data_IF_555708062944
#
_entry.id   IF_555708062944
#
_cell.length_a   1.000
_cell.length_b   1.000
_cell.length_c   1.000
_cell.angle_alpha   90.00
_cell.angle_beta   90.00
_cell.angle_gamma   90.00
#
_symmetry.space_group_name_H-M   'P 1'
#
loop_
_entity.id
_entity.type
_entity.pdbx_description
1 polymer ?
#
# COMPACT_ATOMS: atom_id res chain seq x y z
N UNK A 1 6.54 -76.96 -28.62
CA UNK A 1 5.28 -76.30 -28.18
C UNK A 1 6.13 -75.26 -27.41
N UNK A 2 6.52 -73.85 -28.17
CA UNK A 2 6.97 -72.68 -27.30
C UNK A 2 5.50 -72.11 -26.74
N UNK A 3 5.71 -72.06 -25.19
CA UNK A 3 4.40 -71.69 -24.48
C UNK A 3 4.89 -69.89 -24.96
N UNK A 4 3.57 -69.48 -25.31
CA UNK A 4 3.54 -67.82 -25.34
C UNK A 4 3.33 -67.08 -24.77
N UNK A 5 3.48 -67.75 -23.17
CA UNK A 5 2.88 -67.02 -21.74
C UNK A 5 4.24 -66.31 -21.52
N UNK A 6 5.65 -67.17 -21.42
CA UNK A 6 6.90 -66.86 -20.95
C UNK A 6 7.65 -65.85 -21.92
N UNK A 7 7.40 -65.35 -23.14
CA UNK A 7 7.76 -64.14 -23.80
C UNK A 7 7.12 -63.13 -23.14
N UNK A 8 5.23 -63.03 -22.65
CA UNK A 8 4.88 -61.80 -22.34
C UNK A 8 5.24 -61.50 -21.00
N UNK A 9 5.34 -62.71 -20.70
CA UNK A 9 6.22 -62.22 -19.60
C UNK A 9 7.73 -61.33 -19.29
N UNK A 10 8.48 -61.99 -20.48
CA UNK A 10 9.93 -61.45 -20.06
C UNK A 10 9.71 -60.02 -20.68
N UNK A 11 8.91 -59.44 -21.77
CA UNK A 11 8.86 -58.18 -22.15
C UNK A 11 8.39 -57.35 -20.91
N UNK A 12 6.92 -58.04 -20.57
CA UNK A 12 6.47 -57.38 -19.04
C UNK A 12 7.56 -56.88 -18.45
N UNK A 13 8.73 -57.80 -17.63
CA UNK A 13 9.89 -57.67 -16.75
C UNK A 13 10.77 -56.52 -17.69
N UNK A 14 10.94 -56.93 -19.17
CA UNK A 14 11.90 -55.28 -19.48
C UNK A 14 11.58 -54.17 -19.61
N UNK A 15 10.33 -53.97 -19.80
CA UNK A 15 9.45 -52.83 -19.52
C UNK A 15 9.02 -52.13 -18.44
N UNK A 16 9.31 -52.94 -17.26
CA UNK A 16 9.12 -52.69 -15.53
C UNK A 16 10.69 -52.21 -15.19
N UNK A 17 11.55 -52.71 -15.70
CA UNK A 17 12.72 -51.90 -15.00
C UNK A 17 13.01 -50.87 -15.24
N UNK A 18 12.88 -49.86 -16.48
CA UNK A 18 13.32 -48.57 -16.81
C UNK A 18 12.57 -47.72 -15.44
N UNK A 19 11.26 -47.88 -15.27
CA UNK A 19 10.57 -47.46 -14.15
C UNK A 19 11.31 -47.46 -12.76
N UNK A 20 11.39 -48.88 -12.48
CA UNK A 20 12.05 -49.31 -10.91
C UNK A 20 13.38 -48.50 -10.78
N UNK A 21 14.58 -48.37 -12.02
CA UNK A 21 15.70 -47.07 -12.24
C UNK A 21 15.49 -45.98 -11.75
N UNK A 22 14.27 -45.41 -12.40
CA UNK A 22 13.77 -44.24 -12.66
C UNK A 22 13.23 -43.71 -10.94
N UNK A 23 12.79 -44.73 -10.38
CA UNK A 23 11.90 -44.17 -9.30
C UNK A 23 12.39 -44.24 -7.87
N UNK A 24 13.70 -45.34 -8.06
CA UNK A 24 15.19 -45.49 -7.23
C UNK A 24 15.69 -43.93 -7.16
N UNK A 25 16.15 -43.47 -8.15
CA UNK A 25 16.80 -42.00 -8.56
C UNK A 25 15.53 -41.19 -8.19
N UNK A 26 14.89 -41.12 -8.37
CA UNK A 26 13.75 -39.90 -7.99
C UNK A 26 14.18 -40.23 -6.36
N UNK A 27 13.75 -40.94 -5.69
CA UNK A 27 13.78 -41.17 -4.03
C UNK A 27 15.14 -40.32 -3.75
N UNK A 28 16.10 -40.82 -4.17
CA UNK A 28 17.09 -40.78 -3.77
C UNK A 28 17.70 -38.51 -4.06
N UNK A 29 17.08 -38.17 -5.18
CA UNK A 29 17.19 -36.47 -5.52
C UNK A 29 16.11 -35.78 -4.13
N UNK A 30 15.17 -36.61 -4.04
CA UNK A 30 13.96 -36.11 -2.97
C UNK A 30 14.79 -35.88 -1.35
N UNK A 31 15.30 -37.25 -1.18
CA UNK A 31 16.07 -37.70 0.02
C UNK A 31 17.44 -36.16 0.40
N UNK A 32 18.06 -36.21 -1.15
CA UNK A 32 19.04 -35.13 -0.74
C UNK A 32 18.43 -33.66 -0.48
N UNK A 33 17.27 -33.39 -1.63
CA UNK A 33 16.94 -31.84 -1.66
C UNK A 33 15.99 -31.57 0.03
N UNK A 34 15.07 -33.12 0.43
CA UNK A 34 15.01 -32.70 1.95
C UNK A 34 16.19 -32.22 2.61
N UNK A 35 17.10 -32.99 2.97
CA UNK A 35 18.50 -32.99 3.84
C UNK A 35 19.31 -31.26 3.62
N UNK A 36 19.17 -30.68 2.45
CA UNK A 36 19.94 -29.77 1.90
C UNK A 36 18.70 -28.20 2.81
N UNK A 37 17.35 -28.55 2.17
CA UNK A 37 16.03 -27.79 2.93
C UNK A 37 16.55 -27.46 4.10
N UNK A 38 16.61 -28.84 4.73
CA UNK A 38 16.63 -28.63 6.24
C UNK A 38 17.56 -28.07 7.15
N UNK A 39 18.53 -27.92 6.11
CA UNK A 39 20.47 -27.64 6.27
C UNK A 39 20.14 -26.24 6.21
N UNK A 40 19.20 -25.34 5.53
CA UNK A 40 18.84 -23.89 5.35
C UNK A 40 19.44 -23.57 3.99
N UNK A 41 19.94 -24.77 2.97
CA UNK A 41 20.69 -24.52 1.79
C UNK A 41 19.18 -25.02 0.80
N UNK A 42 18.52 -23.60 0.79
CA UNK A 42 17.62 -23.68 -0.10
C UNK A 42 17.57 -24.10 -1.98
N UNK A 43 18.97 -23.78 -2.43
CA UNK A 43 19.81 -23.17 -3.71
C UNK A 43 19.64 -25.13 -4.04
N UNK A 44 20.73 -25.30 -2.76
CA UNK A 44 21.02 -26.91 -3.04
C UNK A 44 19.70 -27.91 -3.12
N UNK A 45 18.86 -27.73 -2.50
CA UNK A 45 17.36 -28.45 -2.27
C UNK A 45 16.77 -27.94 -3.58
N UNK A 46 16.44 -27.04 -4.15
CA UNK A 46 15.78 -26.90 -5.43
C UNK A 46 16.75 -27.25 -6.54
N UNK A 47 17.69 -27.31 -6.53
CA UNK A 47 18.61 -27.73 -7.88
C UNK A 47 18.23 -29.46 -8.04
N UNK A 48 18.45 -30.12 -6.30
CA UNK A 48 17.98 -31.32 -6.26
C UNK A 48 16.21 -31.88 -6.42
N UNK A 49 15.52 -30.60 -6.10
CA UNK A 49 13.83 -31.10 -6.67
C UNK A 49 13.53 -31.02 -8.27
N UNK A 50 14.62 -30.26 -8.43
CA UNK A 50 14.62 -29.97 -10.15
C UNK A 50 14.55 -31.36 -10.72
N UNK A 51 16.09 -31.52 -10.50
CA UNK A 51 16.38 -32.95 -10.96
C UNK A 51 15.60 -34.34 -10.75
N UNK A 52 14.59 -34.30 -9.31
CA UNK A 52 13.70 -35.14 -9.08
C UNK A 52 12.72 -34.92 -9.83
N UNK A 53 12.00 -33.95 -10.39
CA UNK A 53 10.82 -33.42 -11.34
C UNK A 53 11.20 -34.11 -12.73
N UNK A 54 12.10 -34.10 -13.51
CA UNK A 54 12.62 -34.86 -14.17
C UNK A 54 12.17 -36.39 -14.45
N UNK A 55 12.50 -36.84 -13.82
CA UNK A 55 12.17 -38.23 -13.52
C UNK A 55 10.98 -38.65 -12.69
N UNK A 56 10.16 -37.49 -11.91
CA UNK A 56 9.04 -38.21 -11.71
C UNK A 56 8.17 -36.51 -11.90
N UNK A 57 7.59 -36.06 -13.43
CA UNK A 57 6.68 -34.97 -13.53
C UNK A 57 5.49 -34.73 -12.65
N UNK A 58 5.11 -36.10 -12.41
CA UNK A 58 3.55 -35.80 -11.68
C UNK A 58 3.83 -36.18 -10.76
N UNK A 59 4.95 -36.01 -9.59
CA UNK A 59 4.45 -36.40 -8.25
C UNK A 59 4.38 -35.06 -7.85
N UNK A 60 3.25 -34.73 -7.01
CA UNK A 60 3.18 -33.54 -6.43
C UNK A 60 3.67 -33.32 -5.04
N UNK A 61 4.23 -34.02 -4.54
CA UNK A 61 5.11 -34.06 -2.91
C UNK A 61 6.79 -33.39 -3.51
N UNK A 62 7.06 -33.50 -5.09
CA UNK A 62 8.23 -33.00 -5.47
C UNK A 62 8.10 -31.28 -5.65
N UNK A 63 6.99 -30.98 -6.20
CA UNK A 63 6.83 -29.65 -6.47
C UNK A 63 5.86 -29.03 -5.21
N UNK A 64 5.73 -29.76 -4.06
CA UNK A 64 4.92 -29.05 -2.61
C UNK A 64 6.45 -28.56 -1.74
N UNK A 65 7.37 -29.27 -2.28
CA UNK A 65 8.84 -29.15 -1.57
C UNK A 65 9.17 -27.99 -2.19
N UNK A 66 9.61 -27.88 -2.90
CA UNK A 66 10.28 -27.08 -4.44
C UNK A 66 9.32 -25.59 -4.01
N UNK A 67 8.06 -25.84 -3.86
CA UNK A 67 7.38 -24.60 -3.03
C UNK A 67 7.61 -24.32 -1.54
N UNK A 68 7.60 -24.87 -0.83
CA UNK A 68 8.37 -24.85 0.51
C UNK A 68 9.86 -23.68 0.46
N UNK A 69 10.50 -24.91 -0.48
CA UNK A 69 12.25 -23.87 -0.70
C UNK A 69 12.09 -22.94 -1.34
N UNK A 70 11.31 -22.57 -1.94
CA UNK A 70 10.98 -21.20 -2.63
C UNK A 70 10.05 -20.07 -1.79
N UNK A 71 9.50 -20.52 -0.94
CA UNK A 71 8.67 -19.25 0.23
C UNK A 71 10.21 -19.14 1.17
N UNK A 72 10.79 -20.29 1.39
CA UNK A 72 11.66 -19.65 2.46
C UNK A 72 12.65 -19.00 1.81
N UNK A 73 13.00 -18.87 0.27
CA UNK A 73 13.99 -17.84 -0.31
C UNK A 73 13.16 -16.30 -0.47
N UNK A 74 11.49 -16.23 0.06
CA UNK A 74 10.85 -15.21 -0.33
C UNK A 74 10.40 -14.87 -1.73
N UNK A 75 10.53 -15.69 -2.58
CA UNK A 75 10.55 -16.28 -3.88
C UNK A 75 8.86 -16.44 -4.04
N UNK A 76 7.85 -15.34 -3.31
CA UNK A 76 6.45 -15.70 -3.26
C UNK A 76 5.68 -16.54 -4.87
N UNK A 77 6.13 -15.48 -5.86
CA UNK A 77 5.48 -15.83 -7.42
C UNK A 77 6.09 -17.56 -7.76
N UNK A 78 7.09 -17.88 -7.47
CA UNK A 78 7.74 -19.43 -7.63
C UNK A 78 7.19 -20.13 -7.16
N UNK A 79 7.21 -19.88 -5.71
CA UNK A 79 6.62 -20.74 -4.80
C UNK A 79 5.21 -21.13 -5.00
N UNK A 80 4.07 -19.99 -5.15
CA UNK A 80 2.73 -20.33 -5.15
C UNK A 80 2.77 -21.09 -7.02
N UNK A 81 3.26 -20.84 -7.59
CA UNK A 81 2.87 -22.08 -9.36
C UNK A 81 3.48 -23.41 -8.40
N UNK A 82 4.98 -23.28 -7.97
CA UNK A 82 5.22 -24.55 -7.04
C UNK A 82 3.95 -25.55 -6.62
N UNK A 83 3.19 -24.50 -5.74
CA UNK A 83 2.16 -25.42 -4.60
C UNK A 83 0.93 -25.69 -5.88
N UNK A 84 0.34 -24.43 -6.60
CA UNK A 84 -0.28 -24.68 -7.21
C UNK A 84 -0.12 -25.75 -8.41
N UNK A 85 1.09 -26.20 -8.72
CA UNK A 85 1.19 -27.48 -9.60
C UNK A 85 0.92 -28.51 -8.60
N UNK A 86 1.84 -28.80 -7.39
CA UNK A 86 1.29 -29.75 -6.37
C UNK A 86 -0.05 -29.74 -5.67
N UNK A 87 -1.14 -28.89 -5.83
CA UNK A 87 -2.68 -29.32 -5.77
C UNK A 87 -2.88 -29.89 -7.22
N UNK A 88 -2.74 -29.54 -8.08
CA UNK A 88 -3.50 -30.06 -9.56
C UNK A 88 -2.87 -31.54 -9.36
N UNK A 89 -2.09 -31.85 -9.18
CA UNK A 89 -0.89 -32.94 -9.53
C UNK A 89 -1.75 -34.32 -8.29
N UNK A 90 -2.09 -33.75 -7.41
CA UNK A 90 -2.03 -34.53 -6.16
C UNK A 90 -3.85 -35.19 -6.04
N UNK A 91 -3.86 -36.87 -5.76
CA UNK A 91 -5.04 -36.96 -5.31
C UNK A 91 -5.53 -37.12 -3.62
N UNK A 92 -4.19 -36.66 -3.04
CA UNK A 92 -3.99 -36.93 -1.74
C UNK A 92 -4.95 -35.49 -1.19
N UNK A 93 -6.03 -35.70 -0.03
CA UNK A 93 -7.14 -34.60 -0.07
C UNK A 93 -6.07 -33.61 1.17
N UNK A 94 -5.43 -33.73 1.89
CA UNK A 94 -4.64 -33.28 2.82
C UNK A 94 -3.24 -32.81 1.86
N UNK A 95 -2.89 -33.56 1.03
CA UNK A 95 -1.41 -32.59 0.51
C UNK A 95 -2.42 -31.64 -0.50
N UNK A 96 -3.25 -31.54 -1.25
CA UNK A 96 -4.00 -30.79 -1.63
C UNK A 96 -4.64 -29.42 -0.89
N UNK A 97 -4.99 -29.41 0.37
CA UNK A 97 -5.07 -28.79 1.61
C UNK A 97 -4.68 -28.14 1.73
N UNK A 98 -3.13 -28.84 2.35
CA UNK A 98 -1.52 -27.90 2.02
C UNK A 98 -1.24 -26.94 1.00
N UNK A 99 -1.18 -28.12 0.37
CA UNK A 99 -0.92 -26.63 -0.92
C UNK A 99 -1.72 -25.70 -1.08
N UNK A 100 -3.35 -25.75 -1.03
CA UNK A 100 -4.40 -24.63 -1.34
C UNK A 100 -3.84 -23.58 -0.11
N UNK A 101 -3.84 -23.87 1.35
CA UNK A 101 -3.46 -23.32 2.07
C UNK A 101 -2.14 -22.21 2.08
N UNK A 102 -0.71 -22.96 1.79
CA UNK A 102 0.46 -22.30 1.04
C UNK A 102 0.31 -21.53 -0.27
N UNK A 103 -0.61 -21.66 -0.96
CA UNK A 103 -1.08 -20.76 -2.41
C UNK A 103 -1.68 -19.38 -1.44
N UNK A 104 -2.83 -19.59 -0.77
CA UNK A 104 -3.01 -18.43 0.65
C UNK A 104 -1.92 -17.72 1.34
N UNK A 105 -0.71 -18.24 1.83
CA UNK A 105 0.06 -18.11 2.58
C UNK A 105 1.16 -16.81 1.47
N UNK A 106 1.43 -17.68 0.36
CA UNK A 106 1.76 -16.66 -0.42
C UNK A 106 1.50 -15.43 -1.12
N UNK A 107 0.33 -15.72 -1.34
CA UNK A 107 -0.47 -14.46 -2.02
C UNK A 107 -0.53 -13.71 -0.95
N UNK A 108 -0.89 -13.75 0.59
CA UNK A 108 -0.89 -13.04 1.26
C UNK A 108 0.61 -12.17 1.70
N UNK A 109 1.96 -12.76 1.34
CA UNK A 109 3.22 -12.22 1.64
C UNK A 109 3.57 -11.19 0.58
N UNK A 110 2.37 -11.91 -0.69
CA UNK A 110 3.02 -10.84 -1.93
C UNK A 110 1.66 -9.28 -1.64
N UNK A 111 1.11 -9.69 -0.76
CA UNK A 111 0.03 -8.30 -0.45
C UNK A 111 1.19 -7.54 0.50
N UNK A 112 1.63 -8.14 1.67
CA UNK A 112 2.47 -7.22 2.22
C UNK A 112 3.51 -6.88 1.51
N UNK A 113 4.32 -7.19 0.56
CA UNK A 113 5.39 -6.37 -0.47
C UNK A 113 4.39 -5.44 -0.96
N UNK A 114 3.35 -5.20 -1.47
CA UNK A 114 2.28 -4.65 -2.94
C UNK A 114 2.25 -3.31 -1.68
N UNK A 115 2.06 -3.86 -0.62
CA UNK A 115 1.44 -2.06 0.48
C UNK A 115 1.87 -0.79 0.39
N UNK A 116 3.04 -1.23 0.00
CA UNK A 116 3.76 0.37 -0.17
C UNK A 116 3.93 0.80 -1.40
N UNK A 117 3.72 -0.22 -2.36
CA UNK A 117 3.70 0.49 -3.64
C UNK A 117 2.45 0.60 -4.72
N UNK A 118 1.41 -0.80 -4.16
CA UNK A 118 1.11 -0.97 -5.37
C UNK A 118 -0.62 -1.36 -4.67
N UNK A 119 -1.26 -0.44 -3.91
CA UNK A 119 -2.22 -1.04 -2.77
C UNK A 119 -3.63 -1.89 -3.64
N UNK A 120 -3.87 -1.15 -4.82
CA UNK A 120 -4.74 -2.14 -5.59
C UNK A 120 -4.15 -3.34 -5.76
N UNK A 121 -3.27 -3.65 -6.50
CA UNK A 121 -2.47 -5.24 -6.30
C UNK A 121 -2.77 -5.70 -4.81
N UNK A 122 -1.78 -4.99 -3.77
CA UNK A 122 -2.35 -5.59 -2.56
C UNK A 122 -3.80 -6.23 -2.31
N UNK A 123 -4.84 -5.34 -2.80
CA UNK A 123 -5.93 -5.87 -2.01
C UNK A 123 -6.25 -6.99 -3.22
N UNK A 124 -5.89 -7.04 -4.25
CA UNK A 124 -5.86 -8.81 -5.43
C UNK A 124 -5.59 -9.91 -4.54
N UNK A 125 -4.51 -9.06 -4.26
CA UNK A 125 -3.51 -10.38 -3.62
C UNK A 125 -4.10 -10.83 -2.44
N UNK A 126 -4.42 -9.75 -1.39
CA UNK A 126 -5.56 -10.49 -0.15
C UNK A 126 -6.56 -11.08 -0.74
N UNK A 127 -7.69 -10.69 -1.82
CA UNK A 127 -8.35 -11.16 -1.63
C UNK A 127 -8.25 -12.60 -2.63
N UNK A 128 -6.88 -13.15 -3.06
CA UNK A 128 -6.53 -14.12 -3.70
C UNK A 128 -6.26 -15.36 -2.61
N UNK A 129 -5.37 -14.36 -1.44
CA UNK A 129 -5.08 -15.33 -0.56
C UNK A 129 -5.99 -15.94 0.20
N UNK A 130 -7.00 -14.93 0.93
CA UNK A 130 -8.62 -15.53 1.10
C UNK A 130 -9.44 -16.60 0.45
N UNK A 131 -9.58 -16.70 -0.81
CA UNK A 131 -9.96 -17.48 -1.77
C UNK A 131 -9.27 -19.33 -1.43
N UNK A 132 -8.16 -18.59 -1.44
CA UNK A 132 -7.28 -20.15 -0.97
C UNK A 132 -7.26 -20.74 0.17
N UNK A 133 -7.87 -19.83 1.31
CA UNK A 133 -7.81 -20.50 2.56
C UNK A 133 -9.51 -21.10 2.06
N UNK A 134 -10.04 -20.44 1.72
CA UNK A 134 -11.37 -21.02 1.65
C UNK A 134 -11.20 -22.45 0.89
N UNK A 135 -10.84 -22.04 -0.41
CA UNK A 135 -10.53 -23.76 -0.86
C UNK A 135 -9.75 -24.69 0.01
N UNK A 136 -9.24 -24.44 0.72
CA UNK A 136 -8.68 -25.11 1.80
C UNK A 136 -9.66 -25.63 3.13
N UNK A 137 -10.34 -24.65 3.17
CA UNK A 137 -11.50 -25.26 4.42
C UNK A 137 -11.81 -25.73 3.84
N UNK A 138 -12.77 -25.75 2.38
CA UNK A 138 -13.72 -26.78 1.67
C UNK A 138 -13.26 -28.28 1.50
N UNK A 139 -12.01 -28.45 1.68
CA UNK A 139 -11.48 -29.81 1.96
C UNK A 139 -11.55 -30.29 3.12
N UNK A 140 -10.65 -29.57 3.76
CA UNK A 140 -11.32 -29.78 5.45
C UNK A 140 -11.37 -28.65 6.45
N UNK A 141 -12.71 -28.78 6.57
CA UNK A 141 -13.53 -27.84 7.31
C UNK A 141 -13.26 -27.43 9.13
N UNK A 142 -12.33 -28.38 9.41
CA UNK A 142 -11.51 -28.42 11.05
C UNK A 142 -10.27 -27.71 10.79
N UNK A 143 -9.53 -27.52 9.55
CA UNK A 143 -8.11 -26.78 9.12
C UNK A 143 -8.17 -25.24 9.96
N UNK A 144 -8.00 -25.46 11.32
CA UNK A 144 -8.28 -24.07 11.84
C UNK A 144 -7.43 -22.87 11.18
N UNK A 145 -6.02 -23.19 11.06
CA UNK A 145 -4.68 -22.47 10.48
C UNK A 145 -5.82 -21.77 9.29
N UNK A 146 -5.75 -21.78 8.60
CA UNK A 146 -6.67 -21.43 7.27
C UNK A 146 -7.98 -20.51 7.55
N UNK A 147 -8.63 -20.68 8.62
CA UNK A 147 -9.44 -19.78 9.33
C UNK A 147 -8.69 -18.74 9.73
N UNK A 148 -7.75 -18.89 10.09
CA UNK A 148 -6.88 -18.29 11.41
C UNK A 148 -6.18 -17.26 10.45
N UNK A 149 -5.80 -17.39 9.61
CA UNK A 149 -5.01 -16.61 8.68
C UNK A 149 -6.34 -15.67 7.47
N UNK A 150 -7.49 -16.29 7.04
CA UNK A 150 -8.20 -15.49 6.79
C UNK A 150 -8.99 -14.15 7.53
N UNK A 151 -8.45 -14.15 8.61
CA UNK A 151 -8.66 -13.15 9.97
C UNK A 151 -7.46 -12.27 9.61
N UNK A 152 -6.66 -13.03 9.76
CA UNK A 152 -5.39 -12.18 9.86
C UNK A 152 -5.00 -10.93 8.16
N UNK A 153 -5.49 -11.69 7.10
CA UNK A 153 -5.86 -11.04 5.53
C UNK A 153 -6.93 -10.32 5.59
N UNK A 154 -8.04 -10.54 5.91
CA UNK A 154 -9.48 -8.89 5.88
C UNK A 154 -8.89 -8.45 7.36
N UNK A 155 -8.13 -8.11 8.35
CA UNK A 155 -7.57 -7.25 9.00
C UNK A 155 -6.53 -6.59 7.88
N UNK A 156 -6.12 -6.26 7.33
CA UNK A 156 -5.10 -6.54 6.32
C UNK A 156 -5.19 -5.75 4.96
N UNK A 157 -6.51 -6.01 4.78
CA UNK A 157 -7.34 -5.55 3.52
C UNK A 157 -7.96 -4.42 4.14
N UNK A 158 -8.63 -4.63 5.23
CA UNK A 158 -9.11 -3.57 5.63
C UNK A 158 -8.34 -2.17 6.03
N UNK A 159 -6.93 -2.31 6.54
CA UNK A 159 -5.93 -1.56 7.25
C UNK A 159 -5.57 -0.50 5.32
N UNK A 160 -5.50 -1.77 4.54
CA UNK A 160 -5.04 -0.76 3.09
C UNK A 160 -6.59 -0.36 2.27
N UNK A 161 -7.72 -0.41 2.43
CA UNK A 161 -8.70 -0.18 2.26
C UNK A 161 -8.84 1.41 2.73
N UNK A 162 -8.75 1.57 4.29
CA UNK A 162 -8.44 2.69 4.86
C UNK A 162 -7.52 3.98 4.61
N UNK A 163 -6.26 2.88 3.92
CA UNK A 163 -4.91 4.12 3.34
C UNK A 163 -5.99 4.39 1.63
N UNK A 164 -6.37 3.65 1.14
CA UNK A 164 -6.97 3.87 -0.24
C UNK A 164 -7.65 5.10 0.09
N UNK A 165 -8.79 5.23 0.91
CA UNK A 165 -9.96 6.05 1.50
C UNK A 165 -9.43 7.24 1.78
N UNK A 166 -8.21 7.32 2.69
CA UNK A 166 -7.39 8.14 3.49
C UNK A 166 -6.50 9.07 1.82
N UNK A 167 -6.07 8.38 0.99
CA UNK A 167 -5.61 9.05 -0.13
C UNK A 167 -5.92 9.69 -1.51
N UNK A 168 -7.61 9.20 -1.38
CA UNK A 168 -8.70 9.74 -2.04
C UNK A 168 -8.86 10.87 -1.32
N UNK A 169 -9.40 10.90 -0.07
CA UNK A 169 -9.75 12.19 0.26
C UNK A 169 -8.68 12.76 0.34
N UNK A 170 -7.26 13.22 0.56
CA UNK A 170 -6.17 13.92 0.55
C UNK A 170 -5.99 14.46 -0.81
N UNK A 171 -6.33 13.49 -1.83
CA UNK A 171 -6.54 13.88 -3.68
C UNK A 171 -6.96 14.81 -3.47
N UNK A 172 -8.56 14.59 -2.93
CA UNK A 172 -9.62 15.41 -3.16
C UNK A 172 -9.47 17.08 -2.51
N UNK A 173 -9.01 16.94 -1.30
CA UNK A 173 -8.50 18.07 -0.36
C UNK A 173 -7.77 19.03 -1.02
N UNK A 174 -7.05 18.19 -1.48
CA UNK A 174 -5.76 19.15 -2.20
C UNK A 174 -6.20 20.01 -3.81
N UNK A 175 -7.03 18.91 -4.73
CA UNK A 175 -7.40 19.76 -5.75
C UNK A 175 -8.59 20.60 -5.58
N UNK A 176 -9.39 20.61 -4.47
CA UNK A 176 -10.10 21.66 -3.57
C UNK A 176 -9.57 22.80 -3.21
N UNK A 177 -8.38 22.36 -2.69
CA UNK A 177 -7.63 23.61 -2.26
C UNK A 177 -6.96 24.38 -3.89
N UNK A 178 -6.55 23.55 -4.72
CA UNK A 178 -6.07 24.27 -5.87
C UNK A 178 -7.03 24.94 -6.72
N UNK A 179 -8.41 24.60 -6.38
CA UNK A 179 -9.67 25.28 -7.35
C UNK A 179 -9.80 26.80 -6.59
N UNK A 180 -9.72 26.44 -5.33
CA UNK A 180 -9.90 28.04 -4.29
C UNK A 180 -8.77 28.67 -4.54
N UNK A 181 -7.57 28.38 -3.92
CA UNK A 181 -6.19 29.07 -4.74
C UNK A 181 -6.56 30.09 -6.27
N UNK A 182 -6.80 29.03 -7.22
CA UNK A 182 -7.48 29.81 -8.86
C UNK A 182 -8.32 30.89 -8.75
N UNK A 183 -9.03 30.59 -7.68
CA UNK A 183 -10.45 31.76 -7.84
C UNK A 183 -9.95 32.87 -6.53
N UNK A 184 -9.05 32.45 -5.64
CA UNK A 184 -8.09 33.85 -4.80
C UNK A 184 -7.34 34.55 -5.95
N UNK A 185 -6.26 33.72 -6.88
CA UNK A 185 -5.76 34.64 -7.72
C UNK A 185 -6.74 35.27 -8.86
N UNK A 186 -7.45 34.87 -9.21
CA UNK A 186 -8.51 36.06 -9.92
C UNK A 186 -9.06 36.76 -9.36
N UNK A 187 -9.29 36.87 -7.95
CA UNK A 187 -9.89 38.36 -7.32
C UNK A 187 -9.17 39.19 -6.80
N UNK A 188 -7.44 38.38 -6.53
CA UNK A 188 -6.48 39.29 -6.11
C UNK A 188 -6.18 39.91 -7.52
N UNK A 189 -6.04 39.74 -8.78
CA UNK A 189 -5.63 40.41 -10.19
C UNK A 189 -6.96 40.85 -9.88
N UNK A 190 -8.53 40.90 -10.10
CA UNK A 190 -9.41 42.33 -10.67
C UNK A 190 -9.36 43.13 -9.16
N UNK A 191 -8.82 43.03 -8.07
CA UNK A 191 -8.32 44.04 -7.52
C UNK A 191 -7.45 44.88 -7.60
N UNK A 192 -6.58 43.85 -8.25
CA UNK A 192 -4.81 45.21 -8.56
C UNK A 192 -5.09 45.63 -9.98
N UNK A 193 -5.95 45.17 -10.85
CA UNK A 193 -6.29 46.07 -12.29
C UNK A 193 -7.57 47.23 -11.89
N UNK A 194 -8.39 47.61 -11.11
CA UNK A 194 -9.04 48.03 -10.05
C UNK A 194 -8.30 48.96 -9.47
N UNK A 195 -6.73 48.87 -8.65
CA UNK A 195 -6.38 49.88 -7.84
C UNK A 195 -5.08 50.57 -8.99
N UNK A 196 -5.02 49.71 -9.95
CA UNK A 196 -3.93 50.75 -11.37
C UNK A 196 -5.41 51.66 -12.12
N UNK A 197 -6.01 51.26 -12.16
CA UNK A 197 -7.30 52.16 -13.01
C UNK A 197 -7.51 53.29 -11.67
N UNK A 198 -7.97 52.96 -10.53
CA UNK A 198 -7.60 54.22 -9.69
C UNK A 198 -6.01 55.56 -9.65
N UNK A 199 -5.28 55.08 -9.77
CA UNK A 199 -4.22 55.48 -9.81
C UNK A 199 -4.07 56.18 -10.61
N UNK A 200 -4.92 55.85 -11.88
CA UNK A 200 -4.32 56.14 -13.42
C UNK A 200 -5.38 57.69 -13.25
N UNK A 201 -6.89 57.23 -12.69
CA UNK A 201 -7.45 58.30 -12.30
C UNK A 201 -7.22 59.66 -11.10
N UNK A 202 -6.11 59.28 -9.99
CA UNK A 202 -5.68 59.84 -9.25
C UNK A 202 -4.41 61.05 -10.20
N UNK A 203 -3.98 60.52 -10.25
CA UNK A 203 -2.77 61.17 -11.38
C UNK A 203 -3.70 62.48 -12.68
N UNK A 204 -4.80 61.87 -12.95
CA UNK A 204 -5.28 62.73 -13.76
C UNK A 204 -6.20 63.66 -13.12
N UNK A 205 -6.16 63.94 -11.66
CA UNK A 205 -6.70 65.12 -11.00
C UNK A 205 -8.42 65.36 -10.99
N UNK A 206 -9.18 64.38 -11.29
CA UNK A 206 -10.34 63.86 -11.24
C UNK A 206 -10.97 64.21 -9.94
N UNK A 207 -12.40 64.27 -9.50
CA UNK A 207 -12.98 64.71 -8.42
C UNK A 207 -12.54 63.92 -7.44
N UNK A 208 -12.02 64.84 -6.58
CA UNK A 208 -10.90 64.02 -5.39
C UNK A 208 -12.45 63.24 -4.01
N UNK A 209 -13.40 63.27 -3.99
CA UNK A 209 -14.79 62.80 -3.21
C UNK A 209 -14.73 61.77 -3.97
N UNK A 210 -14.64 61.37 -4.91
CA UNK A 210 -15.25 60.25 -5.08
C UNK A 210 -14.56 59.35 -5.43
N UNK A 211 -13.07 59.53 -5.69
CA UNK A 211 -11.85 58.57 -5.62
C UNK A 211 -11.45 58.33 -3.96
N UNK A 212 -11.49 58.65 -3.19
CA UNK A 212 -11.70 58.33 -1.95
C UNK A 212 -12.46 57.00 -1.87
N UNK A 213 -13.91 57.35 -1.83
CA UNK A 213 -14.91 56.56 -1.78
C UNK A 213 -14.45 54.99 -2.48
N UNK A 214 -14.21 55.19 -4.04
CA UNK A 214 -13.93 54.16 -4.56
C UNK A 214 -12.57 53.40 -3.83
N UNK A 215 -11.82 54.24 -3.44
CA UNK A 215 -10.64 53.09 -2.69
C UNK A 215 -10.99 52.46 -1.34
N UNK A 216 -11.74 53.19 -0.56
CA UNK A 216 -12.16 52.59 0.81
C UNK A 216 -12.95 51.31 -0.10
N UNK A 217 -13.98 51.31 -1.08
CA UNK A 217 -14.49 50.02 -1.43
C UNK A 217 -13.08 48.96 -1.76
N UNK A 218 -12.16 49.24 -2.56
CA UNK A 218 -10.80 48.67 -2.88
C UNK A 218 -10.59 48.03 -2.29
N UNK A 219 -10.44 48.72 -0.68
CA UNK A 219 -9.78 48.45 0.56
C UNK A 219 -10.44 47.47 1.49
N UNK A 220 -11.72 47.44 1.28
CA UNK A 220 -12.96 46.65 1.67
C UNK A 220 -12.42 45.03 0.87
N UNK A 221 -12.71 45.09 -0.52
CA UNK A 221 -12.69 44.17 -1.04
C UNK A 221 -11.16 43.51 -1.09
N UNK A 222 -10.08 44.38 -0.68
CA UNK A 222 -9.03 43.47 -0.43
C UNK A 222 -8.77 42.75 0.88
N UNK A 223 -9.83 43.47 2.03
CA UNK A 223 -9.51 42.68 3.11
C UNK A 223 -10.45 41.61 3.18
N UNK A 224 -11.79 41.19 2.81
CA UNK A 224 -12.50 40.20 2.57
C UNK A 224 -11.69 39.14 1.93
N UNK A 225 -10.84 39.63 0.96
CA UNK A 225 -10.38 38.48 -0.09
C UNK A 225 -8.73 38.40 0.97
N UNK A 226 -8.28 38.83 1.96
CA UNK A 226 -7.15 38.44 2.87
C UNK A 226 -8.07 37.54 3.87
N UNK A 227 -8.78 37.65 4.22
CA UNK A 227 -9.99 36.86 5.11
C UNK A 227 -10.10 35.53 4.75
N UNK A 228 -10.87 35.32 3.08
CA UNK A 228 -10.60 34.39 2.13
C UNK A 228 -9.74 33.45 2.33
N UNK A 229 -8.52 33.80 2.21
CA UNK A 229 -6.93 33.59 2.11
C UNK A 229 -6.30 32.80 3.11
N UNK A 230 -6.88 33.60 4.56
CA UNK A 230 -6.79 32.43 5.39
C UNK A 230 -7.23 31.74 5.84
N UNK A 231 -8.47 32.10 5.44
CA UNK A 231 -9.72 30.86 6.05
C UNK A 231 -8.65 29.53 5.41
N UNK A 232 -8.57 29.53 4.29
CA UNK A 232 -7.97 28.39 3.33
C UNK A 232 -6.82 28.12 4.02
N UNK A 233 -6.19 28.61 4.27
CA UNK A 233 -4.84 28.45 4.80
C UNK A 233 -4.71 27.65 5.86
N UNK A 234 -5.76 27.94 6.93
CA UNK A 234 -5.98 26.95 8.34
C UNK A 234 -6.69 25.87 7.92
N UNK A 235 -7.76 26.46 6.88
CA UNK A 235 -8.55 24.47 6.60
C UNK A 235 -7.49 23.71 5.69
N UNK A 236 -6.14 24.13 5.68
CA UNK A 236 -5.17 23.30 5.02
C UNK A 236 -4.60 22.30 5.65
N UNK A 237 -4.63 22.35 7.09
CA UNK A 237 -3.80 22.00 8.20
C UNK A 237 -4.78 20.63 8.58
N UNK A 238 -4.27 19.32 8.48
CA UNK A 238 -5.40 18.39 8.87
C UNK A 238 -4.99 18.06 10.48
N UNK A 239 -5.99 17.37 11.21
CA UNK A 239 -6.04 17.48 12.02
C UNK A 239 -5.53 16.16 12.45
N UNK A 240 -3.95 16.23 13.17
CA UNK A 240 -3.07 15.42 13.83
C UNK A 240 -2.80 13.97 12.32
N UNK A 241 -2.38 14.61 11.38
CA UNK A 241 -1.59 14.03 10.38
C UNK A 241 -0.17 15.02 9.54
N UNK A 242 0.98 14.49 8.90
CA UNK A 242 1.73 14.97 8.34
C UNK A 242 1.08 15.03 7.27
N UNK A 243 1.59 16.43 7.22
CA UNK A 243 1.20 16.99 5.62
C UNK A 243 2.17 16.77 4.79
N UNK A 244 1.52 16.60 3.21
CA UNK A 244 3.31 16.25 2.15
C UNK A 244 3.44 17.79 2.54
N UNK A 245 4.91 17.34 1.69
CA UNK A 245 5.78 18.89 1.61
C UNK A 245 5.29 19.76 0.56
N UNK A 246 4.22 19.27 -0.22
CA UNK A 246 3.56 20.10 -0.97
C UNK A 246 2.38 20.89 -0.43
N UNK A 247 1.42 20.21 0.25
CA UNK A 247 0.87 20.89 1.22
C UNK A 247 1.14 22.01 2.08
N UNK A 248 2.41 21.64 2.50
CA UNK A 248 3.19 22.47 3.49
C UNK A 248 3.66 24.09 2.68
N UNK A 249 4.51 23.45 1.68
CA UNK A 249 4.67 24.63 0.73
C UNK A 249 3.74 25.98 0.64
N UNK A 250 2.77 25.26 0.04
CA UNK A 250 1.37 25.55 -0.88
C UNK A 250 1.07 26.70 0.64
N UNK A 251 1.01 26.15 1.84
CA UNK A 251 0.24 27.12 3.19
C UNK A 251 1.41 27.76 3.41
N UNK A 252 2.69 27.88 3.35
CA UNK A 252 3.71 28.90 3.53
C UNK A 252 3.90 30.12 2.46
N UNK A 253 3.29 29.83 1.35
CA UNK A 253 2.65 30.69 0.43
C UNK A 253 1.90 31.50 0.72
N UNK A 254 0.60 30.72 0.92
CA UNK A 254 -0.60 31.58 1.36
C UNK A 254 -0.28 32.59 2.75
N UNK A 255 0.26 32.25 3.51
CA UNK A 255 0.81 33.11 5.12
C UNK A 255 1.41 34.54 4.76
N UNK A 256 2.36 34.10 3.25
CA UNK A 256 3.30 35.54 2.55
C UNK A 256 2.19 36.45 1.67
N UNK A 257 1.17 35.39 1.29
CA UNK A 257 0.26 36.15 0.46
C UNK A 257 -0.58 36.98 1.53
N UNK A 258 -1.39 36.53 2.40
CA UNK A 258 -1.96 37.15 3.91
C UNK A 258 -1.61 38.35 3.89
N UNK A 259 -0.02 38.15 4.55
CA UNK A 259 0.41 39.64 4.89
C UNK A 259 0.79 40.32 4.34
N UNK A 260 0.91 40.08 2.44
CA UNK A 260 0.76 41.28 1.67
C UNK A 260 -0.56 42.05 1.44
N UNK A 261 -1.39 41.08 1.33
CA UNK A 261 -2.91 41.64 1.19
C UNK A 261 -3.38 42.63 2.46
N UNK A 262 -2.67 42.04 3.54
CA UNK A 262 -2.90 43.31 4.90
C UNK A 262 -2.17 44.41 4.61
N UNK A 263 -0.61 44.37 4.04
CA UNK A 263 -0.51 45.46 3.87
C UNK A 263 -0.89 46.30 2.72
N UNK A 264 -1.15 45.73 1.75
CA UNK A 264 -2.08 46.73 0.69
C UNK A 264 -3.53 46.97 1.15
N UNK A 265 -4.12 46.32 2.03
CA UNK A 265 -5.50 47.13 3.33
C UNK A 265 -4.80 48.22 3.96
N UNK A 266 -3.94 48.04 4.72
CA UNK A 266 -3.28 49.35 5.40
C UNK A 266 -2.82 50.24 4.20
N UNK A 267 -2.23 50.49 3.03
CA UNK A 267 -1.92 50.94 2.05
C UNK A 267 -3.28 51.67 1.76
N UNK A 268 -3.66 51.43 1.17
CA UNK A 268 -5.11 51.73 0.52
C UNK A 268 -6.20 52.41 1.63
N UNK A 269 -6.33 52.06 2.74
CA UNK A 269 -6.46 53.28 3.90
C UNK A 269 -6.33 54.24 4.32
N UNK A 270 -4.79 54.49 3.47
CA UNK A 270 -3.92 55.43 3.75
C UNK A 270 -4.18 56.54 2.68
N UNK A 271 -4.83 56.02 1.42
CA UNK A 271 -4.93 56.55 0.46
C UNK A 271 -3.77 56.50 -0.44
N UNK A 272 -2.56 55.34 -0.11
CA UNK A 272 -1.77 55.01 -0.63
C UNK A 272 -1.76 54.44 -1.99
N UNK A 273 -2.16 54.84 -3.05
CA UNK A 273 -2.98 53.74 -4.25
C UNK A 273 -1.66 52.97 -4.74
N UNK A 274 -0.53 53.37 -5.09
CA UNK A 274 0.88 52.84 -5.70
C UNK A 274 1.04 52.02 -4.63
N UNK A 275 1.51 52.28 -3.71
CA UNK A 275 1.89 51.17 -2.63
C UNK A 275 1.00 50.31 -2.53
N UNK A 276 -0.15 50.34 -2.39
CA UNK A 276 -1.15 49.17 -2.29
C UNK A 276 -0.75 48.39 -3.62
N UNK A 277 -0.69 48.88 -4.76
CA UNK A 277 -0.59 47.57 -5.82
C UNK A 277 0.94 47.54 -6.03
N UNK A 278 1.87 47.78 -5.16
CA UNK A 278 3.32 46.82 -5.04
C UNK A 278 2.75 45.70 -4.04
N UNK A 279 1.93 46.14 -2.87
CA UNK A 279 1.51 44.76 -2.34
C UNK A 279 0.82 43.42 -2.74
N UNK A 280 -0.32 44.21 -3.39
CA UNK A 280 -1.01 43.25 -4.71
C UNK A 280 -0.48 42.32 -5.45
N UNK A 281 -0.01 43.16 -5.57
CA UNK A 281 1.35 42.35 -6.92
C UNK A 281 2.53 40.71 -6.29
N UNK A 282 3.08 41.16 -5.15
CA UNK A 282 3.79 40.35 -4.32
C UNK A 282 2.82 39.24 -3.91
N UNK A 283 1.27 39.42 -3.84
CA UNK A 283 0.44 38.70 -3.22
C UNK A 283 0.09 37.76 -4.26
N UNK A 284 0.25 38.25 -5.53
CA UNK A 284 -0.29 37.30 -6.63
C UNK A 284 0.88 35.96 -6.89
N UNK A 285 2.24 36.89 -7.24
CA UNK A 285 3.25 36.20 -7.32
C UNK A 285 2.84 34.73 -5.81
N UNK A 286 2.94 35.68 -4.83
CA UNK A 286 2.88 34.22 -3.41
C UNK A 286 1.44 33.12 -3.91
N UNK A 287 0.45 33.78 -4.30
CA UNK A 287 -0.52 32.57 -4.32
C UNK A 287 -0.32 31.56 -5.81
N UNK A 288 0.15 32.33 -6.54
CA UNK A 288 0.66 31.40 -8.02
C UNK A 288 1.80 30.34 -7.53
N UNK A 289 2.73 30.73 -6.97
CA UNK A 289 3.32 29.93 -5.88
C UNK A 289 2.84 29.35 -5.11
N UNK A 290 1.79 28.97 -4.37
CA UNK A 290 0.83 28.25 -3.48
C UNK A 290 0.43 27.43 -4.62
N UNK A 291 -0.43 28.35 -5.70
CA UNK A 291 -0.76 26.82 -6.47
C UNK A 291 -0.01 26.16 -7.29
N UNK A 292 1.08 26.48 -7.38
CA UNK A 292 2.01 25.25 -8.43
C UNK A 292 2.56 24.50 -7.36
N UNK A 293 2.82 24.83 -6.23
CA UNK A 293 3.49 23.50 -4.42
C UNK A 293 2.49 22.91 -4.78
N UNK A 294 1.13 22.93 -5.18
CA UNK A 294 0.04 21.58 -5.35
C UNK A 294 0.09 21.02 -6.63
N UNK A 295 0.51 21.78 -7.73
CA UNK A 295 0.06 21.33 -8.99
C UNK A 295 1.30 19.97 -9.46
N UNK A 296 2.30 20.06 -8.41
CA UNK A 296 3.35 18.78 -8.64
C UNK A 296 2.89 17.39 -8.22
N UNK A 297 1.89 17.52 -7.19
CA UNK A 297 1.23 16.06 -7.08
C UNK A 297 0.33 15.81 -8.06
N UNK A 298 -1.10 17.02 -8.71
CA UNK A 298 -1.84 16.67 -9.02
C UNK A 298 -1.70 15.75 -10.68
N UNK A 299 -0.60 15.57 -10.86
CA UNK A 299 -0.18 14.84 -12.16
C UNK A 299 0.44 13.34 -11.72
N UNK A 300 -1.32 12.28 -12.28
CA UNK A 300 -0.73 11.30 -11.89
C UNK A 300 0.48 10.29 -12.06
N UNK A 301 1.37 11.03 -13.40
CA UNK A 301 2.21 10.70 -13.54
C UNK A 301 3.49 11.10 -13.05
N UNK A 302 3.77 12.04 -11.94
CA UNK A 302 4.51 12.69 -10.83
C UNK A 302 5.04 11.97 -9.61
N UNK A 303 3.82 10.82 -9.73
CA UNK A 303 3.73 9.94 -8.35
C UNK A 303 4.21 8.58 -9.03
N UNK A 304 3.80 8.07 -10.28
CA UNK A 304 4.65 7.22 -11.11
C UNK A 304 5.79 6.76 -10.89
N UNK A 305 6.30 8.44 -11.02
CA UNK A 305 8.03 8.70 -11.45
C UNK A 305 8.54 8.65 -9.75
N UNK A 306 7.81 8.64 -9.10
CA UNK A 306 8.40 8.91 -7.43
C UNK A 306 8.64 7.96 -7.02
N UNK A 307 7.69 7.03 -7.47
CA UNK A 307 7.32 5.17 -7.33
C UNK A 307 9.16 4.59 -8.11
N UNK A 308 8.98 4.87 -9.38
CA UNK A 308 9.70 4.54 -9.87
C UNK A 308 11.21 4.52 -8.88
N UNK A 309 11.53 5.78 -9.19
CA UNK A 309 12.85 6.62 -8.11
C UNK A 309 12.86 5.83 -7.19
N UNK A 310 12.13 5.68 -6.26
CA UNK A 310 11.96 5.12 -4.77
C UNK A 310 12.46 3.66 -5.37
N UNK A 311 11.95 2.64 -6.10
CA UNK A 311 11.73 1.03 -6.32
C UNK A 311 13.67 1.52 -7.26
N UNK A 312 14.27 2.16 -7.56
CA UNK A 312 15.52 2.40 -8.00
C UNK A 312 16.84 2.65 -6.70
N UNK A 313 16.38 3.18 -6.06
CA UNK A 313 16.86 3.50 -4.58
C UNK A 313 17.12 2.24 -3.95
N UNK A 314 16.19 1.41 -4.01
CA UNK A 314 15.98 -0.13 -3.31
C UNK A 314 16.76 -1.18 -3.92
N UNK A 315 16.79 -0.99 -4.80
CA UNK A 315 17.45 -1.74 -6.09
C UNK A 315 18.91 -1.88 -6.06
N UNK A 316 19.06 -0.20 -5.70
CA UNK A 316 20.86 0.20 -5.50
C UNK A 316 21.01 0.08 -4.01
N UNK A 317 20.08 -0.04 -3.06
CA UNK A 317 20.61 -0.60 -1.69
C UNK A 317 20.79 -1.88 -1.34
N UNK A 318 19.89 -3.04 -2.21
CA UNK A 318 20.18 -4.19 -1.92
C UNK A 318 21.21 -4.83 -3.32
N UNK A 319 22.05 -3.99 -3.74
CA UNK A 319 23.04 -4.02 -4.56
C UNK A 319 24.68 -3.98 -3.42
N UNK A 320 24.63 -3.15 -2.55
CA UNK A 320 25.65 -2.95 -1.56
C UNK A 320 25.86 -4.18 -0.35
N UNK A 321 24.86 -5.20 -0.25
CA UNK A 321 24.99 -5.94 0.58
C UNK A 321 25.53 -7.34 0.19
N UNK A 322 26.18 -7.39 -0.88
CA UNK A 322 27.26 -8.39 -1.15
C UNK A 322 28.24 -8.36 -0.54
N UNK A 323 29.13 -8.13 0.69
CA UNK A 323 30.11 -8.19 1.47
C UNK A 323 30.16 -9.75 2.55
N UNK A 324 30.79 -10.55 2.73
CA UNK A 324 30.82 -11.28 3.79
C UNK A 324 30.94 -10.95 5.21
N UNK A 325 29.60 -10.29 6.04
CA UNK A 325 30.13 -9.82 7.49
C UNK A 325 30.26 -10.65 8.39
N UNK A 326 31.65 -11.42 9.06
CA UNK A 326 31.81 -11.64 10.03
C UNK A 326 30.76 -11.76 11.42
N UNK A 327 30.05 -12.62 11.51
CA UNK A 327 29.05 -12.54 12.84
C UNK A 327 29.60 -12.46 14.38
N UNK A 328 29.39 -11.10 14.67
CA UNK A 328 29.30 -11.18 16.64
C UNK A 328 29.10 -10.40 16.65
N UNK A 329 27.78 -9.95 17.73
CA UNK A 329 27.37 -8.60 18.39
C UNK A 329 26.77 -7.95 17.40
N UNK A 330 25.51 -8.10 17.17
CA UNK A 330 23.96 -7.15 17.30
C UNK A 330 23.14 -7.13 18.37
N UNK A 331 22.47 -6.32 19.15
CA UNK A 331 20.66 -6.39 20.01
C UNK A 331 19.84 -6.17 18.43
N UNK A 332 19.57 -6.79 17.98
CA UNK A 332 18.17 -6.50 16.86
C UNK A 332 17.37 -5.49 17.80
N UNK A 333 17.12 -4.63 16.59
CA UNK A 333 16.07 -3.43 16.41
C UNK A 333 15.41 -4.46 15.69
N UNK A 334 14.19 -4.51 15.92
CA UNK A 334 12.97 -5.40 14.81
C UNK A 334 13.02 -4.75 13.63
N UNK A 335 13.00 -5.34 12.34
CA UNK A 335 12.62 -4.92 11.15
C UNK A 335 10.93 -4.82 11.31
N UNK A 336 10.78 -3.49 10.37
CA UNK A 336 9.22 -2.81 10.18
C UNK A 336 8.71 -4.08 10.09
N UNK A 337 8.87 -4.72 9.12
CA UNK A 337 7.66 -6.41 8.34
C UNK A 337 7.55 -7.14 9.75
N UNK A 338 8.81 -7.48 10.70
CA UNK A 338 8.06 -8.23 11.94
C UNK A 338 6.88 -7.46 12.45
N UNK A 339 7.56 -6.62 12.94
CA UNK A 339 6.39 -5.73 13.64
C UNK A 339 4.76 -5.48 13.04
N UNK A 340 4.76 -5.47 11.65
CA UNK A 340 3.20 -5.71 11.34
C UNK A 340 2.19 -6.94 11.89
N UNK A 341 3.55 -8.39 11.52
CA UNK A 341 2.93 -9.65 11.55
C UNK A 341 2.94 -10.20 13.22
N UNK A 342 3.62 -9.13 13.95
CA UNK A 342 3.47 -9.15 15.39
C UNK A 342 2.25 -8.66 15.94
N UNK A 343 1.70 -7.91 15.41
CA UNK A 343 0.43 -6.66 15.21
C UNK A 343 -0.29 -6.93 15.13
N UNK A 344 -0.77 -7.98 14.24
CA UNK A 344 -1.73 -8.62 13.44
C UNK A 344 -1.73 -9.85 14.75
N UNK A 345 -0.83 -10.55 15.02
CA UNK A 345 -0.97 -11.37 16.07
C UNK A 345 -1.52 -10.97 17.22
N UNK A 346 -0.97 -9.76 17.70
CA UNK A 346 -1.52 -9.18 18.82
C UNK A 346 -3.03 -8.99 19.01
N UNK A 347 -3.71 -8.26 18.21
CA UNK A 347 -5.23 -8.04 17.43
C UNK A 347 -5.53 -9.47 17.62
N UNK A 348 -4.95 -10.47 16.71
CA UNK A 348 -5.61 -11.69 16.86
C UNK A 348 -5.62 -12.62 18.58
N UNK A 349 -4.69 -12.14 19.28
CA UNK A 349 -4.71 -12.63 20.49
C UNK A 349 -5.56 -12.17 21.33
N UNK A 350 -5.24 -10.67 21.37
CA UNK A 350 -6.44 -10.07 21.70
C UNK A 350 -8.18 -10.27 21.41
N UNK A 351 -8.24 -10.41 20.67
CA UNK A 351 -9.65 -10.84 19.87
C UNK A 351 -10.30 -12.15 20.06
N UNK A 352 -8.73 -13.25 20.59
CA UNK A 352 -9.69 -14.43 20.76
C UNK A 352 -9.40 -14.26 22.26
N UNK A 353 -9.00 -13.24 23.29
CA UNK A 353 -9.19 -12.63 24.74
C UNK A 353 -10.23 -12.41 25.04
N UNK A 354 -10.38 -11.68 24.36
CA UNK A 354 -11.90 -10.92 24.00
C UNK A 354 -13.20 -11.94 24.19
N UNK A 355 -12.58 -12.52 22.91
CA UNK A 355 -13.99 -13.58 22.50
C UNK A 355 -14.29 -14.99 23.83
N UNK A 356 -13.09 -14.91 24.62
CA UNK A 356 -13.34 -16.06 25.81
C UNK A 356 -13.76 -15.10 27.10
N UNK A 357 -13.47 -14.02 27.18
CA UNK A 357 -14.00 -13.20 28.43
C UNK A 357 -15.86 -12.90 27.81
N UNK A 358 -16.13 -12.80 26.27
CA UNK A 358 -17.57 -12.70 25.40
C UNK A 358 -18.11 -14.12 26.54
N UNK A 359 -17.58 -15.59 26.22
CA UNK A 359 -18.49 -16.47 26.71
C UNK A 359 -18.17 -16.53 28.16
N UNK A 360 -17.32 -16.32 28.77
CA UNK A 360 -17.48 -16.33 30.05
C UNK A 360 -18.63 -15.47 30.89
N UNK A 361 -19.25 -14.76 29.87
CA UNK A 361 -20.30 -14.16 30.66
C UNK A 361 -21.75 -14.46 29.82
N UNK A 362 -21.53 -15.99 28.76
CA UNK A 362 -22.47 -16.51 28.26
C UNK A 362 -23.04 -17.66 28.77
N UNK A 363 -22.59 -18.06 29.61
CA UNK A 363 -22.53 -19.38 30.31
C UNK A 363 -23.65 -18.98 31.44
N UNK A 364 -24.53 -18.02 31.06
CA UNK A 364 -26.13 -18.06 31.67
C UNK A 364 -26.67 -18.72 31.87
N UNK A 365 -27.65 -20.29 31.71
CA UNK A 365 -28.74 -20.94 30.39
C UNK A 365 -29.62 -20.22 30.38
N UNK A 366 -30.35 -19.94 29.55
CA UNK A 366 -31.94 -19.44 29.27
C UNK A 366 -32.74 -20.45 29.95
N UNK A 367 -33.35 -19.08 31.35
CA UNK A 367 -34.45 -19.99 31.94
C UNK A 367 -35.63 -19.18 31.51
N UNK A 368 -36.61 -20.45 31.20
CA UNK A 368 -38.22 -19.38 30.68
C UNK A 368 -38.72 -18.68 32.19
N UNK A 369 -38.92 -17.37 31.93
CA UNK A 369 -40.09 -16.87 32.97
C UNK A 369 -40.86 -16.51 32.30
N UNK A 370 -42.17 -16.81 33.40
CA UNK A 370 -43.30 -17.27 33.58
C UNK A 370 -44.01 -15.86 32.83
N UNK A 371 -45.16 -16.08 32.19
CA UNK A 371 -46.06 -14.93 31.93
C UNK A 371 -47.10 -14.54 32.93
N UNK A 372 -46.71 -13.58 33.48
CA UNK A 372 -47.82 -12.47 34.48
C UNK A 372 -47.20 -11.73 34.43
N UNK A 373 -47.56 -10.49 33.31
CA UNK A 373 -47.54 -9.38 33.16
C UNK A 373 -47.82 -9.03 31.94
#
# INVERSE_FOLDING_TARGET
MFKPISFVIMIIGILLMPLQAYANSTQKLVKKGNTAYLNGKYDEALDAYEAAAVHAPESSYIYFNKGTALYQKQEYTRSAEAFKQAAIKTKDIKLETYSKFNLGVCSFREAERLKNSDLNKALEACSQSIRYFQDALELSPEFKEAAENIEMVRMAMKSILDEIKRQKKQQKATKDAAERIQDIIQKQQELFDRNKTLADEEHQKDNSKNLHEKVQDLAKGQKDLQQETRMLSQNMIPQGQDMSESVQKAKEHLDKSIGQQGAAVEKLGQDQIDQASIHQEKSLEELENALASLGNEANPQSQLQKQKDDKQQQKNEASVENQPRNSKDSKKKKAPMDQLAEDARSILDQEKENKKRRNIYSTGGYHEVDKDW
#
